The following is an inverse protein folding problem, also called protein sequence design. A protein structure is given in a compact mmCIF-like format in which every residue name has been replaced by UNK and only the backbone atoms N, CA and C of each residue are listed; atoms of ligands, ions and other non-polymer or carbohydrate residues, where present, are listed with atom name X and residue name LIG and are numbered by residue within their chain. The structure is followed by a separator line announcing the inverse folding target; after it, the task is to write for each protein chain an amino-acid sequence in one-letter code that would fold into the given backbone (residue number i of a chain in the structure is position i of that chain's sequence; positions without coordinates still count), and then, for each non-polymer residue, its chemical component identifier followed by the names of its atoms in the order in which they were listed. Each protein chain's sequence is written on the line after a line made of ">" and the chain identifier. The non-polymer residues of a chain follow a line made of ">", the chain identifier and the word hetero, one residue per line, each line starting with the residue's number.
data_IF_021412062042
#
_entry.id   IF_021412062042
#
_cell.length_a   1.000
_cell.length_b   1.000
_cell.length_c   1.000
_cell.angle_alpha   90.00
_cell.angle_beta   90.00
_cell.angle_gamma   90.00
#
_symmetry.space_group_name_H-M   'P 1'
#
loop_
_entity.id
_entity.type
_entity.pdbx_description
1 polymer ?
#
# COMPACT_ATOMS: atom_id res chain seq x y z
N UNK A 1 -9.35 5.62 8.77
CA UNK A 1 -8.68 5.29 7.03
C UNK A 1 -9.73 3.47 6.73
N UNK A 2 -9.98 3.81 5.57
CA UNK A 2 -11.15 2.88 5.30
C UNK A 2 -11.25 1.05 5.07
N UNK A 3 -9.83 1.35 5.28
CA UNK A 3 -9.15 -0.12 4.43
C UNK A 3 -9.21 -0.48 2.99
N UNK A 4 -9.49 0.47 2.46
CA UNK A 4 -9.49 0.30 0.98
C UNK A 4 -8.93 1.19 0.37
N UNK A 5 -8.33 0.96 -0.88
CA UNK A 5 -7.69 1.32 -1.38
C UNK A 5 -8.14 1.74 -3.14
N UNK A 6 -7.83 2.80 -3.57
CA UNK A 6 -8.24 3.13 -5.25
C UNK A 6 -6.86 2.06 -5.86
N UNK A 7 -7.65 1.41 -7.11
CA UNK A 7 -6.98 0.60 -8.36
C UNK A 7 -6.16 1.91 -8.57
N UNK A 8 -4.44 1.37 -8.59
CA UNK A 8 -3.45 1.85 -9.17
C UNK A 8 -3.73 2.08 -10.84
N UNK A 9 -3.39 3.34 -11.72
CA UNK A 9 -3.38 3.17 -12.92
C UNK A 9 -4.67 3.41 -13.63
N UNK A 10 -6.06 3.16 -12.87
CA UNK A 10 -7.55 3.07 -13.05
C UNK A 10 -7.60 4.54 -13.61
N UNK A 11 -8.05 4.63 -14.80
CA UNK A 11 -8.53 5.53 -15.50
C UNK A 11 -10.11 6.33 -15.22
N UNK A 12 -10.67 5.77 -14.35
CA UNK A 12 -11.82 6.12 -13.56
C UNK A 12 -11.88 5.53 -12.26
N UNK A 13 -13.13 5.97 -11.22
CA UNK A 13 -12.92 5.41 -10.05
C UNK A 13 -13.15 4.11 -9.83
N UNK A 14 -12.05 2.90 -9.47
CA UNK A 14 -12.00 2.29 -9.09
C UNK A 14 -11.38 1.49 -8.08
N UNK A 15 -11.82 0.34 -6.97
CA UNK A 15 -11.50 0.34 -5.90
C UNK A 15 -10.94 -0.86 -6.40
N UNK A 16 -9.54 -1.25 -5.57
CA UNK A 16 -8.76 -2.50 -5.26
C UNK A 16 -9.14 -3.67 -5.02
N UNK A 17 -9.26 -4.82 -5.60
CA UNK A 17 -9.45 -5.73 -4.86
C UNK A 17 -8.49 -6.66 -3.77
N UNK A 18 -7.80 -5.80 -4.31
CA UNK A 18 -6.78 -6.38 -2.94
C UNK A 18 -7.22 -6.87 -1.27
N UNK A 19 -7.01 -7.60 -0.75
CA UNK A 19 -7.02 -8.06 0.82
C UNK A 19 -6.89 -6.50 1.98
N UNK A 20 -7.20 -6.14 2.87
CA UNK A 20 -6.25 -5.31 3.72
C UNK A 20 -5.21 -5.40 3.62
N UNK A 21 -4.66 -4.22 3.81
CA UNK A 21 -2.38 -4.29 3.88
C UNK A 21 -2.09 -2.92 4.81
N UNK A 22 -1.33 -3.36 4.77
CA UNK A 22 -0.08 -2.46 5.75
C UNK A 22 1.23 -1.98 5.15
N UNK A 23 1.81 -0.57 5.00
CA UNK A 23 3.10 -0.60 4.54
C UNK A 23 3.97 -0.15 5.72
N UNK A 24 4.73 -1.08 5.69
CA UNK A 24 6.00 -0.22 6.57
C UNK A 24 7.06 0.65 5.55
N UNK A 25 7.42 1.31 6.46
CA UNK A 25 8.83 2.08 6.29
C UNK A 25 9.92 1.77 6.89
N UNK A 26 11.28 1.65 6.45
CA UNK A 26 12.45 1.44 7.16
C UNK A 26 13.03 3.10 6.85
N UNK A 27 13.55 3.44 7.92
CA UNK A 27 14.74 5.07 7.59
C UNK A 27 15.70 4.76 7.75
N UNK A 28 17.03 5.04 6.88
CA UNK A 28 18.38 4.93 6.83
C UNK A 28 18.79 6.20 7.60
N UNK A 29 20.06 6.24 7.83
CA UNK A 29 20.62 7.56 8.30
C UNK A 29 21.48 8.48 7.08
N UNK A 30 21.60 7.86 5.60
CA UNK A 30 21.94 7.78 4.65
C UNK A 30 20.60 9.29 3.89
N UNK A 31 19.77 8.96 4.52
CA UNK A 31 18.48 9.46 3.80
C UNK A 31 17.19 8.61 2.76
N UNK A 32 17.99 7.34 2.63
CA UNK A 32 17.06 6.08 2.39
C UNK A 32 16.03 5.80 2.55
N UNK A 33 14.96 5.65 1.57
CA UNK A 33 13.61 5.08 2.42
C UNK A 33 13.44 3.96 2.12
N UNK A 34 13.24 2.87 2.10
CA UNK A 34 12.90 1.62 2.17
C UNK A 34 11.33 1.21 2.59
N UNK A 35 10.58 0.54 1.89
CA UNK A 35 9.28 0.11 2.09
C UNK A 35 8.77 -0.77 1.45
N UNK A 36 7.76 -1.56 1.94
CA UNK A 36 7.14 -2.62 1.10
C UNK A 36 5.61 -2.64 1.34
N UNK A 37 5.00 -3.13 0.92
CA UNK A 37 2.96 -3.44 1.41
C UNK A 37 3.12 -5.18 1.72
N UNK A 38 2.57 -5.13 3.27
CA UNK A 38 2.19 -6.75 3.48
C UNK A 38 0.51 -6.99 3.28
N UNK A 39 0.21 -7.64 2.54
CA UNK A 39 -0.67 -7.89 2.55
C UNK A 39 -2.08 -9.49 3.28
N UNK A 40 -2.62 -8.88 4.22
CA UNK A 40 -3.34 -9.67 4.89
C UNK A 40 -4.03 -10.68 4.40
N UNK A 41 -3.17 -12.07 4.27
CA UNK A 41 -3.91 -13.06 3.30
C UNK A 41 -4.65 -14.05 4.79
N UNK A 42 -6.26 -14.34 4.35
CA UNK A 42 -7.29 -14.68 5.65
C UNK A 42 -6.40 -16.02 5.90
#
# INVERSE_FOLDING_TARGET
>A
STCAQFTPESSGFAIDDKPPGFRWLELYQDGTLRSDVVWLNE
#
